data_IF_670041884081
#
_entry.id   IF_670041884081
#
_cell.length_a   1.000
_cell.length_b   1.000
_cell.length_c   1.000
_cell.angle_alpha   90.00
_cell.angle_beta   90.00
_cell.angle_gamma   90.00
#
_symmetry.space_group_name_H-M   'P 1'
#
loop_
_entity.id
_entity.type
_entity.pdbx_description
1 polymer ?
#
# COMPACT_ATOMS: atom_id res chain seq x y z
N UNK A 1 -16.94 8.75 -52.68
CA UNK A 1 -15.78 9.77 -52.64
C UNK A 1 -16.17 11.04 -51.66
N UNK A 2 -15.42 10.90 -50.47
CA UNK A 2 -15.34 12.56 -49.88
C UNK A 2 -13.88 12.17 -48.79
N UNK A 3 -13.90 13.21 -48.81
CA UNK A 3 -12.39 13.57 -48.43
C UNK A 3 -11.34 12.90 -47.25
N UNK A 4 -10.49 12.30 -47.02
CA UNK A 4 -9.17 12.02 -46.05
C UNK A 4 -9.14 13.38 -45.49
N UNK A 5 -9.27 13.08 -44.21
CA UNK A 5 -8.57 14.66 -43.29
C UNK A 5 -8.44 13.90 -42.09
N UNK A 6 -6.61 13.34 -41.98
CA UNK A 6 -6.39 12.25 -40.64
C UNK A 6 -5.28 13.15 -39.87
N UNK A 7 -5.94 14.65 -39.75
CA UNK A 7 -4.53 15.32 -39.05
C UNK A 7 -5.39 16.06 -37.55
N UNK A 8 -5.98 14.98 -36.72
CA UNK A 8 -6.41 14.82 -35.39
C UNK A 8 -6.15 13.95 -34.64
N UNK A 9 -5.11 13.20 -34.98
CA UNK A 9 -4.37 12.22 -34.11
C UNK A 9 -3.91 12.63 -33.17
N UNK A 10 -4.38 13.69 -32.29
CA UNK A 10 -3.24 13.66 -31.01
C UNK A 10 -3.53 12.55 -29.97
N UNK A 11 -2.47 11.54 -30.25
CA UNK A 11 -2.51 10.53 -29.25
C UNK A 11 -1.60 11.30 -28.28
N UNK A 12 -2.55 11.51 -27.05
CA UNK A 12 -2.16 12.04 -25.37
C UNK A 12 -1.84 10.43 -25.03
N UNK A 13 -0.80 10.18 -25.39
CA UNK A 13 0.04 9.17 -24.21
C UNK A 13 0.01 9.95 -22.88
N UNK A 14 -1.37 9.57 -22.19
CA UNK A 14 -1.23 9.28 -20.33
C UNK A 14 -0.14 8.38 -20.21
N UNK A 15 1.04 8.89 -19.89
CA UNK A 15 2.27 8.21 -19.28
C UNK A 15 1.41 7.74 -17.63
N UNK A 16 1.03 7.06 -17.96
CA UNK A 16 0.32 6.22 -16.43
C UNK A 16 1.56 6.01 -15.75
N UNK A 17 2.04 6.71 -14.96
CA UNK A 17 3.20 6.52 -14.07
C UNK A 17 2.93 5.77 -12.72
N UNK A 18 3.43 4.22 -12.95
CA UNK A 18 2.76 3.58 -12.07
C UNK A 18 3.87 4.04 -11.18
N UNK A 19 3.69 4.11 -9.97
CA UNK A 19 4.15 4.05 -8.85
C UNK A 19 4.84 2.68 -8.29
N UNK A 20 5.56 2.08 -8.42
CA UNK A 20 6.08 0.83 -7.69
C UNK A 20 6.64 1.30 -6.51
N UNK A 21 6.45 0.74 -5.56
CA UNK A 21 7.20 0.88 -4.37
C UNK A 21 8.41 0.34 -4.69
N UNK A 22 9.42 0.66 -4.28
CA UNK A 22 10.78 0.66 -4.48
C UNK A 22 11.33 -0.84 -3.12
N UNK A 23 11.36 -1.51 -2.84
CA UNK A 23 11.60 -2.00 -1.67
C UNK A 23 13.07 -1.03 -0.98
N UNK A 24 12.90 -1.39 0.65
CA UNK A 24 14.10 -0.34 1.34
C UNK A 24 15.57 -0.50 0.89
N UNK A 25 16.68 -0.10 0.60
CA UNK A 25 17.73 0.11 0.01
C UNK A 25 18.78 -0.52 1.86
N UNK A 26 18.82 -1.48 2.27
CA UNK A 26 19.33 -1.95 3.16
C UNK A 26 21.32 -1.77 2.74
N UNK A 27 21.59 -1.74 3.68
CA UNK A 27 23.16 -1.45 3.93
C UNK A 27 23.61 -3.39 4.21
N UNK A 28 24.72 -3.59 3.21
CA UNK A 28 24.68 -5.15 3.86
C UNK A 28 25.53 -5.59 4.82
N UNK A 29 25.38 -5.42 6.09
CA UNK A 29 26.46 -6.37 7.07
C UNK A 29 27.14 -7.64 6.85
N UNK A 30 28.22 -7.88 6.57
CA UNK A 30 28.86 -9.19 6.76
C UNK A 30 29.35 -9.77 7.44
N UNK A 31 28.98 -11.12 7.89
CA UNK A 31 29.22 -12.07 8.73
C UNK A 31 30.25 -13.23 8.59
N UNK A 32 30.73 -14.15 9.55
CA UNK A 32 31.21 -15.32 9.09
C UNK A 32 30.44 -16.92 9.71
N UNK A 33 30.17 -17.60 8.84
CA UNK A 33 29.30 -18.74 9.40
C UNK A 33 29.88 -19.97 9.86
N UNK A 34 29.22 -21.11 10.72
CA UNK A 34 30.49 -21.83 11.17
C UNK A 34 30.81 -22.70 10.01
N UNK A 35 30.34 -22.79 9.18
CA UNK A 35 31.81 -22.69 7.91
C UNK A 35 32.64 -22.48 7.75
N UNK A 36 33.30 -21.30 8.06
CA UNK A 36 33.95 -20.44 7.99
C UNK A 36 34.05 -19.08 6.64
N UNK A 37 33.07 -19.02 5.84
CA UNK A 37 32.60 -18.35 5.11
C UNK A 37 31.54 -17.31 5.05
N UNK A 38 32.54 -16.09 4.49
CA UNK A 38 31.71 -14.79 4.84
C UNK A 38 30.10 -14.68 4.13
N UNK A 39 28.96 -14.43 5.14
CA UNK A 39 27.84 -14.77 4.34
C UNK A 39 27.37 -13.55 4.57
N UNK A 40 26.13 -12.83 3.77
CA UNK A 40 25.68 -11.44 4.55
C UNK A 40 24.50 -11.95 5.22
N UNK A 41 23.95 -11.31 6.21
CA UNK A 41 23.47 -11.29 8.01
C UNK A 41 22.07 -11.28 7.06
N UNK A 42 21.84 -10.98 5.94
CA UNK A 42 20.22 -11.11 5.17
C UNK A 42 19.97 -12.62 5.04
N UNK A 43 21.14 -13.00 4.75
CA UNK A 43 20.57 -14.78 4.05
C UNK A 43 20.55 -15.53 4.77
N UNK A 44 21.32 -15.23 6.29
CA UNK A 44 21.28 -16.06 7.41
C UNK A 44 20.36 -15.69 8.72
N UNK A 45 19.79 -14.98 8.53
CA UNK A 45 18.33 -14.30 8.43
C UNK A 45 17.00 -15.07 7.88
N UNK A 46 17.01 -16.14 7.72
CA UNK A 46 15.64 -16.74 7.01
C UNK A 46 14.36 -15.89 7.97
N UNK A 47 14.29 -14.60 8.66
CA UNK A 47 13.53 -13.68 8.23
C UNK A 47 13.67 -12.99 7.11
N UNK A 48 12.66 -13.81 6.03
CA UNK A 48 12.67 -13.37 4.87
C UNK A 48 11.74 -11.42 5.50
N UNK A 49 12.19 -10.69 4.77
CA UNK A 49 12.18 -9.40 5.30
C UNK A 49 10.18 -9.21 5.37
N UNK A 50 9.87 -9.08 6.30
CA UNK A 50 8.33 -9.06 6.57
C UNK A 50 7.64 -8.69 5.09
N UNK A 51 7.14 -9.41 4.48
CA UNK A 51 6.95 -8.85 2.96
C UNK A 51 5.65 -7.64 3.08
N UNK A 52 5.56 -7.09 4.00
CA UNK A 52 4.46 -5.87 4.26
C UNK A 52 5.02 -5.15 5.09
N UNK A 53 6.69 -4.85 4.62
CA UNK A 53 7.41 -3.83 5.82
C UNK A 53 7.43 -2.84 5.04
N UNK A 54 6.29 -1.77 5.10
CA UNK A 54 6.27 -0.58 4.55
C UNK A 54 7.03 0.85 4.67
N UNK A 55 7.48 1.60 4.14
CA UNK A 55 7.80 3.00 4.87
C UNK A 55 6.99 4.13 4.19
N UNK A 56 5.58 4.15 5.00
CA UNK A 56 5.11 5.51 4.36
C UNK A 56 5.18 6.85 4.58
N UNK A 57 5.23 7.89 3.97
CA UNK A 57 5.47 9.43 4.17
C UNK A 57 4.80 9.53 4.43
N UNK A 58 4.55 10.79 5.58
CA UNK A 58 3.23 11.68 6.04
C UNK A 58 2.66 12.39 4.67
N UNK A 59 3.00 13.01 3.45
CA UNK A 59 2.84 13.40 2.45
C UNK A 59 1.55 12.76 1.63
N UNK A 60 1.41 11.76 2.29
CA UNK A 60 0.30 10.89 1.31
C UNK A 60 -1.56 11.45 1.49
N UNK A 61 -2.21 11.09 1.01
CA UNK A 61 -3.66 11.94 0.98
C UNK A 61 -4.22 10.77 1.83
N UNK A 62 -5.26 10.94 2.80
CA UNK A 62 -5.92 10.22 3.32
C UNK A 62 -6.92 9.72 2.62
N UNK A 63 -7.25 8.60 2.78
CA UNK A 63 -8.04 7.35 1.99
C UNK A 63 -9.26 6.95 2.53
N UNK A 64 -10.55 6.93 2.31
CA UNK A 64 -11.99 6.31 2.55
C UNK A 64 -11.90 4.60 2.27
N UNK A 65 -12.04 3.67 2.98
CA UNK A 65 -12.18 2.56 2.13
C UNK A 65 -12.78 2.01 3.34
N UNK A 66 -13.77 0.61 2.53
CA UNK A 66 -14.92 -0.64 3.34
C UNK A 66 -13.87 -1.67 3.09
N UNK A 67 -14.70 -2.48 4.37
CA UNK A 67 -14.29 -4.13 4.20
C UNK A 67 -15.69 -4.85 4.46
N UNK A 68 -15.97 -4.46 4.36
CA UNK A 68 -17.63 -5.06 4.37
C UNK A 68 -18.76 -4.92 5.12
N UNK A 69 -17.79 -4.17 6.17
CA UNK A 69 -18.66 -4.29 7.62
C UNK A 69 -18.45 -2.66 8.00
N UNK A 70 -17.49 -1.83 7.81
CA UNK A 70 -17.53 -0.44 7.98
C UNK A 70 -16.70 0.22 7.22
N UNK A 71 -16.70 1.65 7.48
CA UNK A 71 -15.58 2.58 6.73
C UNK A 71 -14.23 2.95 8.05
N UNK A 72 -13.25 3.11 7.09
CA UNK A 72 -11.87 3.35 7.77
C UNK A 72 -11.17 4.65 6.79
N UNK A 73 -11.03 5.41 7.78
CA UNK A 73 -10.36 6.80 6.77
C UNK A 73 -8.88 5.80 7.48
N UNK A 74 -7.93 5.76 6.33
CA UNK A 74 -6.46 5.69 6.42
C UNK A 74 -6.23 7.14 6.51
N UNK A 75 -4.96 6.95 7.21
CA UNK A 75 -3.83 8.49 6.91
C UNK A 75 -3.22 8.22 5.30
N UNK A 76 -3.22 7.12 4.90
CA UNK A 76 -2.28 6.97 3.19
C UNK A 76 -2.83 6.07 2.93
N UNK A 77 -2.54 5.95 1.33
CA UNK A 77 -3.02 5.08 0.44
C UNK A 77 -2.11 3.84 0.66
N UNK A 78 -0.85 3.89 1.06
CA UNK A 78 0.30 3.19 1.33
C UNK A 78 0.06 2.64 2.87
N UNK A 79 -0.52 3.49 3.90
CA UNK A 79 -1.23 2.74 5.31
C UNK A 79 -1.79 1.19 5.23
N UNK A 80 -2.97 2.06 4.44
CA UNK A 80 -3.98 0.89 3.85
C UNK A 80 -3.02 -0.34 3.04
N UNK A 81 -2.42 -0.17 2.20
CA UNK A 81 -1.78 -1.09 1.87
C UNK A 81 -1.12 -2.05 2.43
N UNK A 82 -0.49 -1.00 3.31
CA UNK A 82 0.79 -2.22 4.58
C UNK A 82 -0.45 -3.07 5.18
N UNK A 83 -1.86 -2.03 6.01
CA UNK A 83 -2.92 -3.35 6.56
C UNK A 83 -3.44 -3.99 6.10
N UNK A 84 -3.49 -4.00 4.24
CA UNK A 84 -4.01 -5.35 3.85
C UNK A 84 -2.99 -5.95 3.15
N UNK A 85 -2.10 -6.11 3.10
CA UNK A 85 -0.75 -6.57 2.93
C UNK A 85 -0.49 -7.66 4.27
N UNK A 86 -0.87 -7.08 5.68
CA UNK A 86 -0.60 -8.13 7.04
C UNK A 86 -2.16 -8.81 6.94
N UNK A 87 -2.91 -8.05 6.53
CA UNK A 87 -4.26 -8.66 6.98
C UNK A 87 -5.23 -9.16 5.60
N UNK A 88 -4.32 -10.39 4.75
CA UNK A 88 -5.58 -10.71 3.78
C UNK A 88 -6.84 -11.37 3.32
N UNK A 89 -7.43 -11.71 5.04
CA UNK A 89 -8.83 -12.11 4.93
C UNK A 89 -9.29 -10.55 5.45
N UNK A 90 -9.41 -9.48 5.73
CA UNK A 90 -9.41 -8.37 6.34
C UNK A 90 -9.56 -7.41 5.81
N UNK A 91 -9.58 -7.21 4.04
CA UNK A 91 -8.88 -6.29 3.86
C UNK A 91 -10.00 -5.23 2.98
N UNK A 92 -9.55 -3.67 2.98
CA UNK A 92 -10.23 -2.12 2.92
C UNK A 92 -10.02 -2.79 1.39
N UNK A 93 -11.08 -1.82 1.30
CA UNK A 93 -10.82 -1.39 -0.83
C UNK A 93 -11.54 0.02 -0.68
N UNK A 94 -10.95 1.12 -1.63
CA UNK A 94 -11.02 1.99 -1.75
C UNK A 94 -12.88 2.49 -1.56
N UNK A 95 -12.81 3.52 -1.21
CA UNK A 95 -14.38 3.78 -1.94
C UNK A 95 -14.31 5.50 -1.94
N UNK A 96 -15.35 6.31 -2.32
CA UNK A 96 -15.46 7.40 -2.07
C UNK A 96 -14.79 8.44 -0.78
N UNK A 97 -14.02 9.36 -0.62
CA UNK A 97 -13.82 10.07 0.58
C UNK A 97 -14.92 10.35 1.14
N UNK A 98 -15.81 11.10 0.75
CA UNK A 98 -17.26 11.56 1.53
C UNK A 98 -18.06 10.13 1.97
N UNK A 99 -17.93 9.50 1.44
CA UNK A 99 -18.31 8.52 2.75
C UNK A 99 -17.84 8.62 3.92
N UNK A 100 -16.73 9.08 4.16
CA UNK A 100 -16.06 8.45 5.23
C UNK A 100 -16.48 9.93 6.21
N UNK A 101 -17.05 11.18 5.54
CA UNK A 101 -17.34 12.40 6.48
C UNK A 101 -19.01 12.71 6.47
N UNK A 102 -19.78 11.80 5.55
CA UNK A 102 -20.91 12.21 5.33
C UNK A 102 -22.06 11.52 6.46
N UNK A 103 -21.73 10.48 7.46
CA UNK A 103 -22.00 10.22 8.41
C UNK A 103 -23.28 8.98 8.27
N UNK A 104 -23.68 8.75 6.95
CA UNK A 104 -24.51 7.65 6.53
C UNK A 104 -24.13 6.41 6.42
N UNK A 105 -22.74 6.12 6.33
CA UNK A 105 -22.07 4.52 6.38
C UNK A 105 -21.57 4.20 8.12
N UNK A 106 -21.99 3.71 9.15
CA UNK A 106 -20.78 3.63 10.18
C UNK A 106 -19.32 3.30 9.56
N UNK A 107 -18.62 4.15 10.50
CA UNK A 107 -17.25 4.13 10.45
C UNK A 107 -16.99 3.11 11.36
N UNK A 108 -15.35 2.30 11.12
CA UNK A 108 -15.17 1.76 12.37
C UNK A 108 -15.08 2.28 13.91
N UNK A 109 -16.10 1.14 14.50
CA UNK A 109 -16.17 1.37 16.09
C UNK A 109 -14.19 1.31 16.63
N UNK A 110 -13.99 2.41 17.58
CA UNK A 110 -12.61 2.03 18.43
C UNK A 110 -12.43 0.33 18.50
N UNK A 111 -13.63 0.02 19.32
CA UNK A 111 -13.44 -1.91 19.37
C UNK A 111 -12.87 -2.46 18.05
N UNK A 112 -13.83 -1.97 17.11
CA UNK A 112 -13.36 -2.97 15.73
C UNK A 112 -12.01 -2.42 14.86
N UNK A 113 -11.43 -1.12 15.42
CA UNK A 113 -10.23 -0.71 14.81
C UNK A 113 -9.00 -1.49 15.64
N UNK A 114 -9.72 -1.83 17.19
CA UNK A 114 -8.74 -2.54 18.33
C UNK A 114 -8.51 -3.70 17.53
N UNK A 115 -9.03 -4.33 17.17
CA UNK A 115 -9.67 -5.91 16.96
C UNK A 115 -9.07 -6.07 15.50
N UNK A 116 -9.11 -4.74 14.37
CA UNK A 116 -8.42 -5.09 13.06
C UNK A 116 -7.09 -4.75 13.36
N UNK A 117 -6.00 -3.85 14.48
CA UNK A 117 -5.11 -3.72 14.91
C UNK A 117 -4.70 -2.35 13.99
N UNK A 118 -5.80 -1.81 13.53
CA UNK A 118 -5.59 -0.27 13.59
C UNK A 118 -5.87 0.35 14.42
N UNK A 119 -4.09 1.07 14.68
CA UNK A 119 -3.93 2.10 15.31
C UNK A 119 -4.52 3.68 14.99
N UNK A 120 -5.57 4.23 16.29
CA UNK A 120 -5.34 5.03 15.56
C UNK A 120 -4.56 6.72 15.24
#
# INVERSE_FOLDING_TARGET
MKHFSPLCLFLVTLAVANASVLPVKRNHLPAVNQQGEVVWLDEMSHSVPDKCDFSCTDQDLSVCAHNGQCLQLFTSRCTMAAYNCRNPQKRFNIVENYKCILGYVPLCSPEERKELGITM
#
